data_IF_816724141386
#
_entry.id   IF_816724141386
#
_cell.length_a   1.000
_cell.length_b   1.000
_cell.length_c   1.000
_cell.angle_alpha   90.00
_cell.angle_beta   90.00
_cell.angle_gamma   90.00
#
_symmetry.space_group_name_H-M   'P 1'
#
loop_
_entity.id
_entity.type
_entity.pdbx_description
1 polymer ?
#
# COMPACT_ATOMS: atom_id res chain seq x y z
N UNK A 1 14.11 18.02 -65.18
CA UNK A 1 14.20 19.24 -64.19
C UNK A 1 13.30 19.01 -63.01
N UNK A 2 13.94 17.52 -62.15
CA UNK A 2 13.12 17.01 -61.06
C UNK A 2 13.98 16.42 -60.26
N UNK A 3 14.97 17.47 -59.39
CA UNK A 3 15.70 16.68 -58.00
C UNK A 3 16.20 17.51 -57.53
N UNK A 4 14.95 18.29 -56.83
CA UNK A 4 15.36 19.53 -55.97
C UNK A 4 14.03 19.71 -54.76
N UNK A 5 13.55 18.68 -54.37
CA UNK A 5 12.19 18.48 -53.33
C UNK A 5 12.29 17.02 -52.49
N UNK A 6 13.44 17.07 -51.63
CA UNK A 6 12.94 16.08 -50.44
C UNK A 6 14.54 16.41 -49.63
N UNK A 7 14.81 17.98 -48.77
CA UNK A 7 16.24 17.91 -48.13
C UNK A 7 15.27 19.05 -47.11
N UNK A 8 14.32 18.59 -45.79
CA UNK A 8 14.01 19.81 -45.05
C UNK A 8 12.91 18.29 -44.42
N UNK A 9 14.07 17.51 -43.71
CA UNK A 9 13.71 16.69 -42.35
C UNK A 9 13.96 17.73 -41.03
N UNK A 10 12.88 18.55 -40.77
CA UNK A 10 12.48 19.13 -39.34
C UNK A 10 13.17 18.60 -38.55
N UNK A 11 14.23 18.65 -37.97
CA UNK A 11 15.04 17.80 -36.58
C UNK A 11 13.30 18.19 -35.45
N UNK A 12 13.12 17.18 -34.93
CA UNK A 12 11.91 17.34 -33.96
C UNK A 12 12.69 18.23 -32.61
N UNK A 13 11.46 19.07 -32.25
CA UNK A 13 11.96 20.33 -31.31
C UNK A 13 12.62 19.86 -30.37
N UNK A 14 12.47 18.61 -29.65
CA UNK A 14 12.39 18.00 -28.56
C UNK A 14 14.24 17.88 -28.50
N UNK A 15 14.89 17.02 -29.49
CA UNK A 15 16.14 16.85 -29.68
C UNK A 15 16.71 18.16 -29.46
N UNK A 16 16.59 19.55 -29.95
CA UNK A 16 17.30 21.03 -30.44
C UNK A 16 17.00 21.42 -28.87
N UNK A 17 15.66 20.46 -27.99
CA UNK A 17 15.83 21.19 -26.03
C UNK A 17 17.21 20.72 -25.51
N UNK A 18 17.16 19.29 -26.00
CA UNK A 18 18.34 18.44 -25.45
C UNK A 18 19.60 18.75 -25.70
N UNK A 19 19.91 19.24 -27.14
CA UNK A 19 21.10 20.17 -27.35
C UNK A 19 21.01 21.54 -27.00
N UNK A 20 20.37 22.52 -26.63
CA UNK A 20 20.05 23.86 -26.36
C UNK A 20 20.36 24.23 -24.36
N UNK A 21 20.71 22.31 -23.57
CA UNK A 21 20.97 22.78 -22.44
C UNK A 21 22.39 22.68 -22.28
N UNK A 22 23.33 23.89 -23.13
CA UNK A 22 24.48 23.56 -23.37
C UNK A 22 25.29 24.25 -21.91
N UNK A 23 24.51 24.77 -21.21
CA UNK A 23 24.83 25.39 -20.00
C UNK A 23 24.96 24.41 -18.69
N UNK A 24 25.00 23.01 -18.65
CA UNK A 24 24.57 22.21 -17.81
C UNK A 24 26.29 21.69 -17.37
N UNK A 25 27.49 21.90 -18.08
CA UNK A 25 28.28 21.18 -17.28
C UNK A 25 29.26 21.31 -16.61
N UNK A 26 28.64 22.71 -16.35
CA UNK A 26 29.34 23.26 -15.24
C UNK A 26 29.13 22.94 -13.31
N UNK A 27 27.61 22.58 -13.64
CA UNK A 27 27.08 21.77 -12.63
C UNK A 27 27.23 20.32 -12.74
N UNK A 28 27.33 19.93 -13.31
CA UNK A 28 27.37 18.14 -13.57
C UNK A 28 29.07 18.30 -13.08
N UNK A 29 29.97 19.07 -13.24
CA UNK A 29 31.30 18.63 -12.95
C UNK A 29 31.72 18.66 -11.33
N UNK A 30 31.02 19.50 -10.64
CA UNK A 30 31.07 19.36 -9.16
C UNK A 30 30.60 18.15 -8.79
N UNK A 31 29.62 17.85 -8.69
CA UNK A 31 28.69 16.32 -8.38
C UNK A 31 29.21 15.27 -9.22
N UNK A 32 30.27 15.57 -10.30
CA UNK A 32 31.07 14.25 -10.99
C UNK A 32 32.18 14.03 -10.33
N UNK A 33 32.82 14.87 -9.67
CA UNK A 33 33.84 14.84 -8.81
C UNK A 33 33.73 14.26 -7.53
N UNK A 34 32.57 15.11 -6.30
CA UNK A 34 32.02 14.52 -5.09
C UNK A 34 31.61 13.19 -5.49
N UNK A 35 31.13 12.46 -6.62
CA UNK A 35 30.95 11.16 -6.44
C UNK A 35 32.30 10.13 -6.48
N UNK A 36 33.13 11.08 -7.14
CA UNK A 36 34.37 10.04 -7.98
C UNK A 36 35.32 10.03 -6.33
N UNK A 37 35.37 11.15 -5.58
CA UNK A 37 35.76 11.20 -4.02
C UNK A 37 35.48 10.48 -3.26
N UNK A 38 33.97 10.41 -3.14
CA UNK A 38 32.87 9.74 -2.29
C UNK A 38 32.99 7.98 -2.34
N UNK A 39 33.20 7.64 -3.05
CA UNK A 39 32.68 6.54 -3.75
C UNK A 39 33.67 5.55 -4.26
N UNK A 40 34.99 5.93 -4.12
CA UNK A 40 36.60 5.38 -4.35
C UNK A 40 36.42 3.38 -4.26
N UNK A 41 35.90 3.54 -2.91
CA UNK A 41 36.08 1.85 -3.13
C UNK A 41 34.40 0.75 -3.28
N UNK A 42 33.66 1.90 -3.61
CA UNK A 42 32.16 1.60 -4.44
C UNK A 42 32.11 1.26 -5.70
N UNK A 43 33.21 2.87 -6.83
CA UNK A 43 33.34 2.26 -8.00
C UNK A 43 33.86 1.02 -8.16
N UNK A 44 34.13 0.17 -7.70
CA UNK A 44 34.95 -1.11 -8.18
C UNK A 44 34.28 -1.72 -9.37
N UNK A 45 32.93 -1.57 -9.62
CA UNK A 45 32.07 -2.12 -10.44
C UNK A 45 32.15 -1.47 -11.93
N UNK A 46 32.04 -0.31 -11.53
CA UNK A 46 32.20 0.52 -12.59
C UNK A 46 34.00 0.63 -13.40
N UNK A 47 34.71 -0.07 -12.37
CA UNK A 47 35.95 -0.47 -13.41
C UNK A 47 36.12 -1.54 -14.47
N UNK A 48 35.07 -2.33 -14.07
CA UNK A 48 35.40 -3.35 -15.23
C UNK A 48 35.09 -2.88 -16.29
N UNK A 49 36.33 -3.21 -17.40
CA UNK A 49 36.39 -2.33 -18.74
C UNK A 49 35.37 -3.17 -19.82
N UNK A 50 34.20 -4.32 -19.21
CA UNK A 50 33.10 -4.58 -20.28
C UNK A 50 31.96 -3.40 -20.14
N UNK A 51 31.58 -3.05 -18.54
CA UNK A 51 30.45 -1.45 -18.82
C UNK A 51 31.32 -0.89 -19.46
N UNK A 52 32.02 -0.01 -19.63
CA UNK A 52 32.45 0.71 -20.61
C UNK A 52 32.17 0.95 -22.10
N UNK A 53 32.88 -0.62 -22.77
CA UNK A 53 32.11 -1.07 -23.86
C UNK A 53 30.80 -0.76 -24.23
N UNK A 54 30.01 -1.78 -23.38
CA UNK A 54 28.31 -1.61 -23.00
C UNK A 54 27.72 -0.17 -23.00
N UNK A 55 28.05 0.45 -22.15
CA UNK A 55 27.97 2.14 -22.31
C UNK A 55 28.11 2.92 -24.19
N UNK A 56 29.11 2.38 -24.39
CA UNK A 56 29.46 3.10 -25.58
C UNK A 56 29.23 2.77 -26.76
N UNK A 57 28.68 1.60 -26.78
CA UNK A 57 27.72 1.17 -27.28
C UNK A 57 26.78 1.88 -27.39
N UNK A 58 25.72 1.64 -26.17
CA UNK A 58 24.23 2.95 -26.36
C UNK A 58 24.41 3.96 -26.39
N UNK A 59 25.57 4.24 -26.64
CA UNK A 59 25.26 5.94 -26.73
C UNK A 59 26.06 5.86 -28.11
N UNK A 60 26.44 4.90 -28.61
CA UNK A 60 26.68 5.13 -30.40
C UNK A 60 25.12 4.42 -31.09
N UNK A 61 23.77 4.08 -30.45
CA UNK A 61 22.81 3.67 -30.55
C UNK A 61 22.78 4.80 -31.56
N UNK A 62 22.48 6.53 -31.04
CA UNK A 62 21.54 7.73 -31.66
C UNK A 62 22.73 7.56 -33.00
N UNK A 63 23.77 7.75 -32.89
CA UNK A 63 24.64 8.19 -34.40
C UNK A 63 24.06 6.96 -35.39
N UNK A 64 24.07 6.09 -35.21
CA UNK A 64 24.12 4.52 -36.10
C UNK A 64 22.24 4.89 -36.32
N UNK A 65 21.34 4.99 -35.62
CA UNK A 65 20.10 5.25 -35.66
C UNK A 65 20.05 6.79 -36.87
N UNK A 66 20.74 7.33 -36.70
CA UNK A 66 20.22 8.82 -37.62
C UNK A 66 21.84 9.12 -37.97
N UNK A 67 22.30 8.60 -39.14
CA UNK A 67 23.70 8.78 -39.82
C UNK A 67 23.02 10.19 -40.47
N UNK A 68 24.35 10.73 -40.63
CA UNK A 68 24.41 12.07 -41.16
C UNK A 68 24.29 13.21 -40.15
N UNK A 69 23.19 13.32 -39.33
CA UNK A 69 22.76 14.20 -38.19
C UNK A 69 23.63 14.50 -37.04
N UNK A 70 24.98 13.30 -36.50
CA UNK A 70 24.87 13.64 -35.09
C UNK A 70 26.51 13.58 -35.72
N UNK A 71 27.05 15.31 -35.34
CA UNK A 71 28.77 14.61 -35.28
C UNK A 71 29.18 14.26 -34.55
N UNK A 72 30.48 13.71 -34.81
CA UNK A 72 31.22 12.39 -33.77
C UNK A 72 31.46 13.04 -32.09
N UNK A 73 31.54 14.49 -32.17
CA UNK A 73 31.58 15.30 -30.93
C UNK A 73 30.38 15.40 -30.48
N UNK A 74 29.27 15.58 -31.04
CA UNK A 74 28.23 15.91 -30.11
C UNK A 74 27.70 14.29 -29.28
N UNK A 75 27.90 13.00 -30.40
CA UNK A 75 27.43 11.49 -29.51
C UNK A 75 28.81 11.40 -28.27
N UNK A 76 30.23 12.32 -29.31
CA UNK A 76 30.87 11.62 -27.22
C UNK A 76 30.27 12.37 -26.32
N UNK A 77 29.77 13.78 -26.79
CA UNK A 77 29.30 15.05 -25.13
C UNK A 77 28.50 13.81 -24.86
N UNK A 78 27.38 13.40 -25.68
CA UNK A 78 26.24 12.28 -24.87
C UNK A 78 26.69 11.02 -24.25
N UNK A 79 27.76 10.34 -24.99
CA UNK A 79 28.25 9.25 -24.02
C UNK A 79 28.65 10.11 -22.37
N UNK A 80 29.28 10.80 -22.58
CA UNK A 80 29.98 11.35 -21.60
C UNK A 80 28.52 11.66 -20.19
N UNK A 81 27.60 12.43 -20.85
CA UNK A 81 26.72 12.76 -20.04
C UNK A 81 25.84 11.50 -19.37
N UNK A 82 25.58 10.40 -20.52
CA UNK A 82 25.54 9.16 -20.15
C UNK A 82 26.14 8.40 -18.64
N UNK A 83 27.49 8.74 -18.98
CA UNK A 83 28.11 8.49 -17.75
C UNK A 83 28.28 8.73 -16.51
N UNK A 84 27.67 10.49 -16.51
CA UNK A 84 27.61 11.11 -15.12
C UNK A 84 26.65 10.85 -14.09
N UNK A 85 25.47 11.16 -15.57
CA UNK A 85 23.63 10.76 -15.47
C UNK A 85 23.67 9.56 -14.60
N UNK A 86 23.72 7.92 -15.17
CA UNK A 86 24.02 6.81 -15.09
C UNK A 86 25.21 6.48 -13.11
N UNK A 87 25.77 7.53 -13.31
CA UNK A 87 26.96 7.06 -12.26
C UNK A 87 26.14 7.87 -10.87
N UNK A 88 25.81 9.08 -11.43
CA UNK A 88 24.61 9.76 -10.22
C UNK A 88 23.79 8.89 -9.79
N UNK A 89 22.77 8.35 -10.50
CA UNK A 89 21.77 7.49 -10.41
C UNK A 89 22.15 6.32 -9.39
N UNK A 90 23.21 5.74 -9.89
CA UNK A 90 24.15 4.14 -9.17
C UNK A 90 24.23 4.99 -7.40
N UNK A 91 25.26 5.57 -7.46
CA UNK A 91 25.18 6.23 -6.11
C UNK A 91 24.26 6.60 -5.09
N UNK A 92 22.82 7.48 -6.01
CA UNK A 92 22.15 8.00 -5.43
C UNK A 92 21.02 7.03 -4.32
N UNK A 93 20.88 5.50 -5.86
CA UNK A 93 20.08 4.91 -5.11
C UNK A 93 20.04 4.01 -4.14
N UNK A 94 21.47 3.81 -3.55
CA UNK A 94 22.26 2.90 -2.65
C UNK A 94 22.00 3.28 -1.01
N UNK A 95 21.39 4.62 -1.01
CA UNK A 95 21.36 5.31 0.29
C UNK A 95 20.38 6.03 0.76
N UNK A 96 19.60 6.26 -0.05
CA UNK A 96 18.49 7.74 0.06
C UNK A 96 17.12 6.56 0.31
N UNK A 97 16.60 6.94 1.44
CA UNK A 97 15.03 6.73 1.43
C UNK A 97 14.32 7.77 0.84
N UNK A 98 13.74 7.35 -0.42
CA UNK A 98 13.10 7.96 -1.59
C UNK A 98 11.84 9.33 -0.61
N UNK A 99 11.32 8.18 0.04
CA UNK A 99 9.72 8.37 1.16
C UNK A 99 9.95 9.89 1.33
N UNK A 100 11.40 10.45 1.71
CA UNK A 100 11.57 11.85 2.36
C UNK A 100 11.34 12.86 1.34
N UNK A 101 11.95 12.36 0.18
CA UNK A 101 12.27 13.43 -1.08
C UNK A 101 11.06 13.34 -1.53
N UNK A 102 9.88 12.66 -1.70
CA UNK A 102 8.53 12.49 -2.41
C UNK A 102 8.18 13.83 -2.37
N UNK A 103 7.96 13.95 -0.57
CA UNK A 103 7.55 15.71 -0.32
C UNK A 103 8.01 17.10 -1.38
N UNK A 104 9.60 16.80 -1.07
CA UNK A 104 9.85 17.86 -2.32
C UNK A 104 10.03 17.84 -3.68
N UNK A 105 9.45 16.69 -4.47
CA UNK A 105 9.21 16.42 -5.37
C UNK A 105 7.26 16.44 -6.23
N UNK A 106 6.72 16.62 -5.16
CA UNK A 106 5.25 17.00 -5.27
C UNK A 106 4.85 18.02 -5.95
N UNK A 107 5.39 19.11 -5.32
CA UNK A 107 5.30 20.39 -6.25
C UNK A 107 5.25 20.37 -7.86
N UNK A 108 6.53 19.67 -8.35
CA UNK A 108 7.45 19.77 -9.54
C UNK A 108 6.65 18.64 -10.40
N UNK A 109 6.78 17.73 -10.18
CA UNK A 109 5.83 16.41 -10.76
C UNK A 109 4.31 16.00 -10.38
N UNK A 110 3.72 16.40 -9.61
CA UNK A 110 2.39 16.12 -9.49
C UNK A 110 2.43 14.70 -8.45
N UNK A 111 1.23 14.48 -7.75
CA UNK A 111 1.12 13.72 -6.76
C UNK A 111 1.67 12.22 -7.15
N UNK A 112 1.23 11.61 -8.10
CA UNK A 112 1.02 10.27 -8.69
C UNK A 112 2.56 10.23 -9.10
N UNK A 113 2.65 11.14 -9.89
CA UNK A 113 4.13 11.02 -10.71
C UNK A 113 5.54 10.63 -9.37
N UNK A 114 4.85 11.76 -8.67
CA UNK A 114 6.22 11.58 -7.25
C UNK A 114 5.79 10.46 -6.08
N UNK A 115 4.51 9.67 -6.47
CA UNK A 115 4.75 8.64 -5.75
C UNK A 115 5.35 7.64 -6.85
N UNK A 116 5.06 7.41 -7.49
CA UNK A 116 5.51 6.14 -8.80
C UNK A 116 7.10 5.90 -8.75
N UNK A 117 7.59 7.50 -8.82
CA UNK A 117 8.98 7.32 -9.16
C UNK A 117 9.91 6.99 -7.60
N UNK A 118 8.66 7.33 -6.41
CA UNK A 118 9.41 6.91 -5.39
C UNK A 118 9.42 6.04 -4.99
N UNK A 119 8.74 4.65 -5.35
CA UNK A 119 8.48 3.64 -5.69
C UNK A 119 9.30 3.16 -6.64
N UNK A 120 9.78 3.03 -7.69
CA UNK A 120 10.55 3.02 -8.66
C UNK A 120 12.22 2.84 -7.93
N UNK A 121 12.29 4.48 -7.02
CA UNK A 121 14.02 4.32 -6.79
C UNK A 121 13.93 3.38 -5.15
N UNK A 122 13.15 3.24 -4.65
CA UNK A 122 13.12 2.51 -3.59
C UNK A 122 12.98 0.83 -4.50
N UNK A 123 12.16 0.50 -5.21
CA UNK A 123 12.52 -0.95 -5.89
C UNK A 123 14.08 -1.10 -6.45
N UNK A 124 14.76 -0.12 -6.58
CA UNK A 124 15.91 -0.49 -7.95
C UNK A 124 17.28 -1.03 -7.00
N UNK A 125 17.55 -0.45 -5.61
CA UNK A 125 18.96 -1.06 -5.02
C UNK A 125 18.29 -2.54 -4.78
N UNK A 126 17.05 -3.03 -4.40
CA UNK A 126 16.53 -4.79 -4.03
C UNK A 126 16.84 -5.45 -5.58
N UNK A 127 15.97 -4.73 -6.35
CA UNK A 127 16.28 -5.14 -8.05
C UNK A 127 17.95 -5.15 -8.49
N UNK A 128 18.50 -4.36 -8.14
CA UNK A 128 20.10 -4.46 -8.81
C UNK A 128 20.50 -5.81 -8.07
N UNK A 129 20.62 -5.70 -7.01
CA UNK A 129 21.09 -6.68 -5.56
C UNK A 129 20.50 -8.42 -6.69
N UNK A 130 19.30 -8.81 -6.72
CA UNK A 130 18.58 -9.44 -7.13
C UNK A 130 19.38 -10.54 -8.46
N UNK A 131 19.09 -8.90 -9.16
CA UNK A 131 19.49 -8.95 -10.85
C UNK A 131 20.94 -9.99 -11.34
N UNK A 132 22.01 -9.19 -9.90
CA UNK A 132 23.44 -9.47 -9.91
C UNK A 132 23.48 -11.14 -9.21
N UNK A 133 22.51 -11.29 -7.93
CA UNK A 133 22.99 -12.92 -7.82
C UNK A 133 22.18 -13.67 -8.74
N UNK A 134 21.09 -13.58 -9.43
CA UNK A 134 20.45 -14.48 -10.34
C UNK A 134 21.64 -14.98 -11.66
N UNK A 135 22.50 -13.45 -12.07
CA UNK A 135 23.30 -13.13 -12.96
C UNK A 135 24.59 -14.38 -12.77
N UNK A 136 25.09 -14.12 -11.30
CA UNK A 136 26.00 -15.39 -11.01
C UNK A 136 26.28 -16.66 -11.02
N UNK A 137 24.34 -16.77 -10.59
CA UNK A 137 24.03 -18.49 -10.66
C UNK A 137 24.15 -18.68 -12.12
N UNK A 138 23.78 -18.01 -12.84
CA UNK A 138 23.29 -18.84 -14.18
C UNK A 138 24.60 -18.44 -14.77
N UNK A 139 25.79 -17.96 -14.68
CA UNK A 139 27.13 -17.86 -14.95
C UNK A 139 27.72 -19.42 -14.51
N UNK A 140 27.17 -19.39 -13.39
CA UNK A 140 27.86 -21.14 -12.75
C UNK A 140 27.25 -22.31 -13.63
N UNK A 141 26.05 -22.48 -13.76
CA UNK A 141 25.11 -23.34 -14.25
C UNK A 141 24.45 -23.94 -15.72
N UNK A 142 25.04 -22.36 -16.78
CA UNK A 142 24.46 -22.90 -17.96
C UNK A 142 25.27 -22.60 -18.96
N UNK A 143 25.29 -23.03 -20.13
CA UNK A 143 26.02 -22.49 -21.11
C UNK A 143 25.94 -20.96 -21.61
N UNK A 144 27.03 -20.78 -22.11
CA UNK A 144 27.16 -18.84 -21.95
C UNK A 144 26.02 -17.94 -23.00
N UNK A 145 25.44 -19.19 -24.01
CA UNK A 145 24.63 -18.44 -24.97
C UNK A 145 23.52 -18.56 -24.62
N UNK A 146 22.61 -19.64 -23.57
CA UNK A 146 21.29 -19.80 -23.38
C UNK A 146 21.15 -18.90 -22.28
N UNK A 147 21.77 -18.01 -21.49
CA UNK A 147 22.20 -16.77 -20.34
C UNK A 147 21.63 -16.16 -20.48
N UNK A 148 21.73 -15.01 -21.86
CA UNK A 148 21.38 -13.83 -23.05
C UNK A 148 19.98 -13.81 -22.85
N UNK A 149 19.81 -15.10 -23.57
CA UNK A 149 18.02 -14.84 -23.59
C UNK A 149 17.20 -15.31 -22.70
N UNK A 150 17.35 -15.80 -21.97
CA UNK A 150 17.21 -15.77 -20.53
C UNK A 150 17.13 -14.56 -19.03
N UNK A 151 17.84 -13.95 -19.61
CA UNK A 151 18.50 -12.72 -18.79
C UNK A 151 17.08 -11.63 -18.78
N UNK A 152 16.39 -11.24 -19.83
CA UNK A 152 15.25 -10.49 -19.44
C UNK A 152 13.74 -11.08 -18.78
N UNK A 153 13.56 -12.62 -18.73
CA UNK A 153 12.62 -13.00 -18.01
C UNK A 153 12.82 -13.03 -16.46
N UNK A 154 14.22 -13.19 -16.11
CA UNK A 154 14.93 -13.27 -14.79
C UNK A 154 15.27 -11.57 -14.69
N UNK A 155 14.50 -10.70 -15.49
CA UNK A 155 14.88 -8.94 -15.00
C UNK A 155 13.19 -8.85 -14.44
N UNK A 156 12.44 -9.15 -15.14
CA UNK A 156 10.69 -9.67 -15.30
C UNK A 156 10.49 -9.78 -13.85
N UNK A 157 10.98 -10.96 -13.77
CA UNK A 157 10.08 -11.66 -12.98
C UNK A 157 11.19 -10.96 -11.06
N UNK A 158 12.28 -10.55 -11.36
CA UNK A 158 12.94 -9.98 -10.22
C UNK A 158 11.84 -8.69 -10.12
N UNK A 159 11.43 -7.76 -10.80
CA UNK A 159 10.72 -6.43 -10.74
C UNK A 159 9.24 -6.65 -10.20
N UNK A 160 9.04 -8.11 -10.60
CA UNK A 160 7.43 -8.52 -10.46
C UNK A 160 7.42 -8.70 -9.10
N UNK A 161 8.79 -9.51 -8.51
CA UNK A 161 8.64 -9.97 -6.99
C UNK A 161 8.51 -8.59 -5.82
N UNK A 162 9.27 -7.64 -6.04
CA UNK A 162 9.68 -6.59 -5.27
C UNK A 162 8.43 -5.30 -5.48
N UNK A 163 7.86 -5.82 -6.92
CA UNK A 163 6.57 -4.75 -6.86
C UNK A 163 5.55 -5.54 -5.97
N UNK A 164 5.62 -6.47 -5.78
CA UNK A 164 4.26 -7.64 -4.94
C UNK A 164 4.75 -7.22 -3.43
N UNK A 165 5.97 -7.28 -3.05
CA UNK A 165 6.37 -6.88 -1.40
C UNK A 165 5.90 -5.32 -1.77
N UNK A 166 6.23 -4.56 -2.53
CA UNK A 166 5.63 -2.97 -1.75
C UNK A 166 4.34 -3.13 -2.53
N UNK A 167 3.46 -3.61 -2.86
CA UNK A 167 2.64 -3.44 -2.75
C UNK A 167 1.79 -4.40 -1.27
N UNK A 168 2.16 -5.32 -1.05
CA UNK A 168 2.09 -6.03 0.64
C UNK A 168 2.42 -4.91 1.11
N UNK A 169 3.72 -4.34 1.53
CA UNK A 169 3.73 -3.53 2.60
C UNK A 169 2.97 -2.27 2.52
N UNK A 170 2.69 -1.65 1.33
CA UNK A 170 1.75 -0.47 0.98
C UNK A 170 0.43 -0.60 1.82
N UNK A 171 0.17 -1.95 1.52
CA UNK A 171 -1.43 -2.49 2.42
C UNK A 171 -1.01 -2.77 3.96
N UNK A 172 -0.04 -2.75 4.00
CA UNK A 172 0.56 -2.77 5.43
C UNK A 172 0.35 -1.75 6.36
N UNK A 173 0.95 -0.53 5.50
CA UNK A 173 1.08 0.79 5.62
C UNK A 173 0.22 1.71 5.30
N UNK A 174 -1.09 1.29 4.70
CA UNK A 174 -2.11 1.90 4.48
C UNK A 174 -2.92 2.34 5.53
N UNK A 175 -3.82 3.61 6.07
CA UNK A 175 -4.49 3.78 7.43
C UNK A 175 -5.47 2.69 7.13
N UNK A 176 -6.34 1.91 8.29
CA UNK A 176 -6.85 1.66 8.53
C UNK A 176 -8.13 2.18 8.35
N UNK A 177 -9.51 1.73 8.91
CA UNK A 177 -11.19 1.92 7.99
C UNK A 177 -10.92 3.37 9.28
N UNK A 178 -12.38 4.44 8.97
CA UNK A 178 -13.14 5.05 9.90
C UNK A 178 -13.78 4.54 10.93
N UNK A 179 -13.18 5.05 12.57
CA UNK A 179 -14.11 4.03 13.42
C UNK A 179 -14.93 5.34 14.04
N UNK A 180 -16.05 5.04 14.02
CA UNK A 180 -17.25 5.46 14.78
C UNK A 180 -17.42 5.01 16.22
N UNK A 181 -17.20 5.55 17.70
CA UNK A 181 -17.00 4.93 18.65
C UNK A 181 -18.34 5.08 19.17
N UNK A 182 -19.31 4.73 19.35
CA UNK A 182 -20.44 4.88 20.56
C UNK A 182 -20.55 4.19 21.87
N UNK A 183 -20.64 5.13 22.76
CA UNK A 183 -20.37 5.58 24.06
C UNK A 183 -21.41 6.12 24.69
N UNK A 184 -22.08 5.70 26.15
CA UNK A 184 -22.73 5.79 27.06
C UNK A 184 -23.07 4.73 27.96
N UNK A 185 -23.80 5.13 28.42
CA UNK A 185 -24.57 4.35 30.03
C UNK A 185 -25.06 2.72 29.25
N UNK A 186 -25.34 2.19 30.11
CA UNK A 186 -25.95 0.96 30.38
C UNK A 186 -27.34 1.13 29.90
N UNK A 187 -28.03 0.51 28.88
CA UNK A 187 -29.72 0.71 28.52
C UNK A 187 -29.92 2.92 27.74
N UNK A 188 -28.55 3.11 28.01
CA UNK A 188 -28.92 4.38 27.37
C UNK A 188 -29.43 4.87 25.55
N UNK A 189 -29.62 3.35 25.07
CA UNK A 189 -30.11 3.25 23.57
C UNK A 189 -29.01 3.03 22.84
N UNK A 190 -27.68 2.76 23.43
CA UNK A 190 -26.66 2.77 22.15
C UNK A 190 -26.58 1.45 20.79
N UNK A 191 -27.43 0.26 21.25
CA UNK A 191 -27.93 -0.49 20.21
C UNK A 191 -29.04 -0.55 19.43
N UNK A 192 -29.98 0.67 19.92
CA UNK A 192 -30.94 1.51 19.04
C UNK A 192 -30.49 2.38 18.29
N UNK A 193 -29.42 3.18 18.46
CA UNK A 193 -28.91 3.94 17.80
C UNK A 193 -28.22 3.52 16.30
N UNK A 194 -27.08 2.52 17.15
CA UNK A 194 -26.74 1.62 16.08
C UNK A 194 -27.83 0.99 14.90
N UNK A 195 -28.77 0.45 15.16
CA UNK A 195 -29.62 0.19 14.34
C UNK A 195 -29.95 0.67 13.38
N UNK A 196 -30.47 2.27 13.84
CA UNK A 196 -30.76 3.43 13.09
C UNK A 196 -29.58 3.96 11.98
N UNK A 197 -28.75 4.20 12.56
CA UNK A 197 -27.11 4.22 11.74
C UNK A 197 -26.80 2.93 10.75
N UNK A 198 -27.20 1.55 10.85
CA UNK A 198 -26.98 0.71 10.41
C UNK A 198 -28.17 1.05 8.64
N UNK A 199 -29.63 1.26 9.01
CA UNK A 199 -30.52 1.78 8.48
C UNK A 199 -30.52 2.75 7.30
N UNK A 200 -29.95 4.47 7.76
CA UNK A 200 -29.48 5.28 7.37
C UNK A 200 -28.33 5.03 6.18
N UNK A 201 -27.21 4.24 6.60
CA UNK A 201 -25.80 3.43 5.60
C UNK A 201 -26.61 3.13 4.61
N UNK A 202 -27.65 2.23 4.52
CA UNK A 202 -28.21 1.31 3.82
C UNK A 202 -29.39 2.47 2.62
N UNK A 203 -29.79 3.14 3.05
CA UNK A 203 -30.49 4.56 2.54
C UNK A 203 -29.83 5.17 1.47
N UNK A 204 -28.28 5.19 2.38
CA UNK A 204 -27.64 5.77 1.40
C UNK A 204 -26.54 4.84 -0.22
N UNK A 205 -27.30 3.54 0.22
CA UNK A 205 -26.64 2.66 -0.96
C UNK A 205 -25.47 1.56 -0.59
N UNK A 206 -25.13 2.13 0.68
CA UNK A 206 -23.84 1.17 1.46
C UNK A 206 -24.04 0.05 1.45
N UNK A 207 -23.23 -0.83 1.24
CA UNK A 207 -23.21 -2.54 1.80
C UNK A 207 -22.66 -2.34 3.42
N UNK A 208 -23.71 -3.21 4.13
CA UNK A 208 -23.73 -2.68 5.61
C UNK A 208 -23.21 -4.76 6.06
N UNK A 209 -22.13 -4.91 7.05
CA UNK A 209 -22.17 -5.97 7.71
C UNK A 209 -22.05 -6.30 9.02
N UNK A 210 -21.88 -6.97 9.60
CA UNK A 210 -21.46 -7.47 10.82
C UNK A 210 -22.93 -7.56 11.64
N UNK A 211 -22.56 -7.31 13.05
CA UNK A 211 -24.02 -7.46 14.11
C UNK A 211 -23.86 -6.24 15.39
N UNK A 212 -25.42 -6.67 15.62
CA UNK A 212 -26.20 -5.29 16.76
C UNK A 212 -26.87 -5.91 17.68
N UNK A 213 -26.25 -5.90 19.15
CA UNK A 213 -26.81 -6.62 19.94
C UNK A 213 -28.43 -6.20 20.50
N UNK A 214 -29.35 -6.23 20.36
CA UNK A 214 -30.18 -5.61 19.99
C UNK A 214 -30.78 -6.01 21.59
N UNK A 215 -31.09 -5.32 22.96
CA UNK A 215 -31.90 -5.32 23.92
C UNK A 215 -33.46 -6.53 23.47
N UNK A 216 -34.04 -7.29 24.34
CA UNK A 216 -35.30 -7.64 24.27
C UNK A 216 -35.72 -7.41 25.85
N UNK A 217 -37.37 -7.03 25.43
CA UNK A 217 -37.85 -6.57 26.53
C UNK A 217 -39.34 -7.28 26.33
N UNK A 218 -39.63 -7.54 28.41
CA UNK A 218 -41.01 -8.16 28.25
C UNK A 218 -41.08 -7.24 29.28
N UNK A 219 -42.53 -6.45 29.23
CA UNK A 219 -43.31 -5.98 30.73
C UNK A 219 -42.69 -4.85 30.72
N UNK A 220 -41.70 -4.21 30.20
CA UNK A 220 -40.28 -3.09 30.82
C UNK A 220 -39.31 -3.44 31.09
N UNK A 221 -39.11 -5.23 31.49
CA UNK A 221 -37.73 -5.45 31.58
C UNK A 221 -37.16 -6.07 30.58
N UNK A 222 -35.64 -5.98 30.49
CA UNK A 222 -35.24 -6.64 29.63
C UNK A 222 -34.44 -8.40 30.09
N UNK A 223 -35.47 -8.88 29.23
CA UNK A 223 -35.08 -10.67 28.78
C UNK A 223 -34.45 -10.93 27.93
N UNK A 224 -33.44 -10.21 27.71
CA UNK A 224 -32.30 -11.02 26.61
C UNK A 224 -31.64 -10.25 25.94
N UNK A 225 -31.24 -10.60 24.99
CA UNK A 225 -30.30 -10.03 23.66
C UNK A 225 -30.59 -10.78 22.21
N UNK A 226 -31.17 -10.58 21.07
CA UNK A 226 -31.03 -10.72 20.04
C UNK A 226 -29.48 -9.99 19.52
N UNK A 227 -28.96 -11.03 18.42
CA UNK A 227 -28.44 -10.27 17.09
C UNK A 227 -28.70 -10.37 15.91
N UNK A 228 -28.76 -8.80 15.69
CA UNK A 228 -29.17 -8.53 13.87
C UNK A 228 -28.45 -8.12 13.22
N UNK A 229 -28.49 -8.91 12.35
CA UNK A 229 -26.99 -8.74 10.91
C UNK A 229 -28.09 -7.77 10.13
N UNK A 230 -26.79 -6.60 10.11
CA UNK A 230 -27.69 -5.29 8.98
C UNK A 230 -27.56 -5.66 7.70
N UNK A 231 -26.10 -6.73 7.20
CA UNK A 231 -26.12 -7.00 5.66
C UNK A 231 -27.33 -8.38 4.78
N UNK A 232 -27.13 -8.91 5.76
CA UNK A 232 -28.83 -10.02 5.59
C UNK A 232 -29.83 -9.95 6.41
N UNK A 233 -30.16 -9.18 7.26
CA UNK A 233 -31.44 -8.61 7.54
C UNK A 233 -31.79 -9.82 9.03
N UNK A 234 -30.59 -11.06 8.89
CA UNK A 234 -31.24 -11.96 9.55
C UNK A 234 -31.28 -10.87 11.00
N UNK A 235 -32.32 -12.49 12.38
CA UNK A 235 -32.40 -11.64 13.59
C UNK A 235 -32.59 -13.22 14.12
N UNK A 236 -31.68 -13.40 15.54
CA UNK A 236 -31.82 -14.50 16.15
C UNK A 236 -31.31 -14.00 17.60
N UNK A 237 -31.57 -15.67 18.58
CA UNK A 237 -31.43 -15.01 19.99
C UNK A 237 -30.32 -15.44 20.33
N UNK A 238 -29.08 -14.33 21.41
CA UNK A 238 -27.75 -14.81 21.90
C UNK A 238 -28.15 -15.12 22.92
N UNK A 239 -29.07 -14.48 24.12
CA UNK A 239 -29.11 -14.64 24.93
C UNK A 239 -30.76 -14.58 25.71
N UNK A 240 -31.11 -15.54 26.51
CA UNK A 240 -32.44 -15.14 27.63
C UNK A 240 -32.55 -15.35 29.19
N UNK A 241 -32.74 -14.39 29.78
CA UNK A 241 -33.28 -15.19 31.14
C UNK A 241 -33.76 -16.41 31.53
N UNK A 242 -34.05 -17.16 30.56
CA UNK A 242 -34.96 -18.88 30.98
C UNK A 242 -33.97 -19.31 31.59
N UNK A 243 -34.15 -20.38 32.51
CA UNK A 243 -32.55 -21.16 32.44
C UNK A 243 -32.74 -22.32 31.85
N UNK A 244 -34.02 -22.71 31.32
CA UNK A 244 -34.30 -23.82 30.21
C UNK A 244 -33.04 -23.45 29.05
N UNK A 245 -32.66 -22.11 28.92
CA UNK A 245 -31.97 -21.43 27.36
C UNK A 245 -30.71 -21.48 28.20
N UNK A 246 -30.25 -21.81 26.31
CA UNK A 246 -28.17 -21.25 26.64
C UNK A 246 -27.30 -22.00 27.09
N UNK A 247 -25.98 -22.29 27.06
CA UNK A 247 -24.96 -23.39 27.81
C UNK A 247 -23.95 -22.61 28.65
N UNK A 248 -24.11 -21.24 28.56
CA UNK A 248 -23.74 -20.56 29.36
C UNK A 248 -23.81 -19.31 29.99
N UNK A 249 -24.09 -19.04 31.62
CA UNK A 249 -24.42 -18.31 32.24
C UNK A 249 -23.82 -16.96 32.88
N UNK A 250 -23.87 -15.57 32.42
CA UNK A 250 -23.35 -14.87 33.00
C UNK A 250 -24.15 -13.89 33.38
N UNK A 251 -24.31 -13.56 34.67
CA UNK A 251 -25.27 -13.70 36.17
C UNK A 251 -26.71 -14.14 35.94
N UNK A 252 -27.57 -12.90 35.29
CA UNK A 252 -29.41 -13.50 34.71
C UNK A 252 -29.45 -14.13 33.15
N UNK A 253 -28.56 -13.98 33.16
CA UNK A 253 -28.42 -14.50 31.41
C UNK A 253 -27.92 -15.53 30.80
N UNK A 254 -28.84 -16.61 30.54
CA UNK A 254 -28.16 -17.81 29.96
C UNK A 254 -27.72 -17.34 28.03
N UNK A 255 -26.63 -17.19 27.77
CA UNK A 255 -25.79 -17.37 26.22
C UNK A 255 -25.90 -18.69 25.73
N UNK A 256 -26.41 -18.81 24.27
CA UNK A 256 -26.19 -19.73 23.61
C UNK A 256 -24.37 -19.94 22.55
N UNK A 257 -23.94 -21.09 22.40
CA UNK A 257 -22.72 -20.61 22.40
C UNK A 257 -22.84 -21.10 20.73
N UNK A 258 -24.34 -21.96 20.12
CA UNK A 258 -24.13 -21.97 18.91
C UNK A 258 -24.87 -20.60 17.94
N UNK A 259 -25.60 -19.71 18.87
CA UNK A 259 -25.74 -18.26 18.45
C UNK A 259 -24.60 -17.50 18.42
N UNK A 260 -23.69 -17.66 19.47
CA UNK A 260 -22.46 -16.72 19.70
C UNK A 260 -21.24 -16.93 18.46
N UNK A 261 -21.19 -18.05 18.13
CA UNK A 261 -20.59 -18.53 17.02
C UNK A 261 -21.05 -18.61 15.89
N UNK A 262 -22.81 -18.14 15.51
CA UNK A 262 -22.97 -17.92 14.22
C UNK A 262 -22.92 -15.97 13.87
N UNK A 263 -23.08 -15.80 15.25
CA UNK A 263 -22.57 -13.98 15.54
C UNK A 263 -21.28 -13.79 14.85
N UNK A 264 -20.23 -14.31 15.55
CA UNK A 264 -18.79 -14.73 14.96
C UNK A 264 -18.59 -14.71 13.23
N UNK A 265 -19.42 -15.50 12.47
CA UNK A 265 -19.43 -15.72 11.47
C UNK A 265 -19.88 -14.56 10.64
N UNK A 266 -21.33 -14.29 11.48
CA UNK A 266 -21.83 -13.01 10.79
C UNK A 266 -20.42 -12.04 10.63
N UNK A 267 -19.97 -12.01 11.91
CA UNK A 267 -19.41 -10.38 11.75
C UNK A 267 -18.11 -10.28 11.13
N UNK A 268 -17.57 -11.38 10.57
CA UNK A 268 -16.97 -12.33 9.26
C UNK A 268 -17.66 -11.50 8.03
N UNK A 269 -18.64 -11.95 7.60
CA UNK A 269 -19.44 -11.76 6.39
C UNK A 269 -20.06 -10.59 5.89
N UNK A 270 -18.79 -10.12 5.53
CA UNK A 270 -18.32 -8.44 5.01
C UNK A 270 -17.47 -8.04 4.01
N UNK A 271 -18.10 -7.28 2.65
CA UNK A 271 -17.67 -7.27 1.65
C UNK A 271 -16.34 -6.62 1.74
N UNK A 272 -15.45 -6.02 1.12
CA UNK A 272 -14.56 -4.71 0.57
C UNK A 272 -15.59 -3.30 0.26
N UNK A 273 -14.88 -2.17 1.30
CA UNK A 273 -15.46 -0.93 1.17
C UNK A 273 -17.16 -1.18 1.89
N UNK A 274 -17.39 -1.84 3.19
CA UNK A 274 -18.58 -1.75 3.42
C UNK A 274 -18.19 -0.87 4.89
N UNK A 275 -19.59 -1.12 5.37
CA UNK A 275 -19.50 -0.71 6.77
C UNK A 275 -20.31 -1.45 7.39
N UNK A 276 -18.86 -1.68 8.43
CA UNK A 276 -19.33 -3.09 9.38
C UNK A 276 -20.01 -1.92 10.90
N UNK A 277 -21.32 -3.27 11.64
CA UNK A 277 -21.16 -2.89 12.84
C UNK A 277 -21.00 -4.17 14.04
N UNK A 278 -20.17 -3.56 15.25
CA UNK A 278 -19.96 -4.70 16.29
C UNK A 278 -20.58 -3.71 17.47
N UNK A 279 -21.79 -4.50 18.40
CA UNK A 279 -22.40 -3.82 19.74
C UNK A 279 -22.11 -5.33 20.34
N UNK A 280 -21.03 -5.08 21.10
CA UNK A 280 -20.52 -4.38 22.05
C UNK A 280 -18.72 -4.92 22.71
N UNK A 281 -17.42 -3.82 22.36
CA UNK A 281 -16.95 -4.31 22.55
C UNK A 281 -16.25 -3.77 24.06
N UNK A 282 -15.81 -4.89 24.90
CA UNK A 282 -15.60 -4.58 26.60
C UNK A 282 -14.71 -5.52 27.33
N UNK A 283 -14.69 -5.43 28.52
CA UNK A 283 -13.82 -6.42 28.87
C UNK A 283 -13.38 -8.09 28.47
N UNK A 284 -14.21 -8.93 27.72
CA UNK A 284 -14.01 -9.93 27.43
C UNK A 284 -13.25 -9.39 25.99
N UNK A 285 -13.40 -8.46 24.88
CA UNK A 285 -12.20 -8.58 24.38
C UNK A 285 -11.46 -7.81 24.76
N UNK A 286 -11.10 -7.41 25.38
CA UNK A 286 -9.70 -6.85 26.15
C UNK A 286 -8.84 -8.16 26.65
N UNK A 287 -9.71 -8.93 27.31
CA UNK A 287 -8.66 -10.12 27.58
C UNK A 287 -8.52 -11.32 26.44
N UNK A 288 -8.83 -10.70 25.44
CA UNK A 288 -8.43 -11.67 24.26
C UNK A 288 -9.93 -12.65 24.01
N UNK A 289 -10.86 -12.52 24.92
CA UNK A 289 -11.79 -13.15 24.86
C UNK A 289 -13.12 -12.69 23.68
N UNK A 290 -14.68 -13.47 23.77
CA UNK A 290 -15.61 -12.73 23.14
C UNK A 290 -15.01 -12.53 21.02
N UNK A 291 -15.18 -11.33 20.55
CA UNK A 291 -14.66 -10.80 19.50
C UNK A 291 -13.49 -10.03 19.08
N UNK A 292 -12.43 -10.39 20.20
CA UNK A 292 -11.33 -9.63 20.00
C UNK A 292 -10.57 -10.16 18.44
N UNK A 293 -10.72 -11.18 18.47
CA UNK A 293 -9.81 -11.71 17.18
C UNK A 293 -10.65 -11.38 15.74
N UNK A 294 -11.96 -10.84 16.00
CA UNK A 294 -12.89 -10.70 14.56
C UNK A 294 -12.49 -9.01 14.77
N UNK A 295 -12.54 -8.29 16.09
CA UNK A 295 -12.10 -6.55 15.49
C UNK A 295 -10.70 -6.72 15.19
N UNK A 296 -10.05 -7.64 15.45
CA UNK A 296 -8.47 -6.99 15.08
C UNK A 296 -8.55 -7.65 13.84
N UNK A 297 -9.59 -8.76 13.06
CA UNK A 297 -9.50 -8.83 11.42
C UNK A 297 -10.21 -7.78 10.67
N UNK A 298 -11.18 -7.22 11.46
CA UNK A 298 -11.96 -6.44 10.90
C UNK A 298 -11.23 -5.00 10.83
N UNK A 299 -10.22 -4.62 11.82
CA UNK A 299 -9.40 -3.81 11.75
C UNK A 299 -7.84 -3.77 10.80
N UNK A 300 -7.91 -4.87 10.44
CA UNK A 300 -6.84 -4.91 9.24
C UNK A 300 -7.49 -5.56 7.82
N UNK A 301 -8.93 -5.66 7.54
CA UNK A 301 -9.60 -5.75 6.35
C UNK A 301 -10.14 -3.95 5.96
N UNK A 302 -10.11 -4.12 4.57
CA UNK A 302 -10.66 -3.00 3.64
C UNK A 302 -11.86 -2.49 3.72
N UNK A 303 -12.29 -2.38 4.82
CA UNK A 303 -13.76 -1.96 5.37
C UNK A 303 -14.17 -0.27 4.53
N UNK A 304 -14.88 0.21 4.84
CA UNK A 304 -15.20 1.86 4.32
C UNK A 304 -14.88 2.08 5.86
N UNK A 305 -15.76 1.44 7.53
CA UNK A 305 -16.06 2.12 8.43
C UNK A 305 -16.66 1.42 8.67
N UNK A 306 -15.92 1.59 10.23
CA UNK A 306 -16.34 0.64 11.93
C UNK A 306 -17.42 1.70 12.75
N UNK A 307 -18.44 0.77 12.84
CA UNK A 307 -19.20 1.43 13.78
C UNK A 307 -19.19 0.58 15.20
N UNK A 308 -18.48 0.82 16.09
CA UNK A 308 -18.06 0.10 17.38
C UNK A 308 -18.89 0.53 18.33
N UNK A 309 -19.90 0.06 19.54
CA UNK A 309 -20.25 0.45 20.47
C UNK A 309 -19.22 -0.28 21.68
N UNK A 310 -18.64 0.84 22.28
CA UNK A 310 -17.60 0.76 23.73
C UNK A 310 -18.39 0.80 25.29
N UNK A 311 -18.17 -0.25 26.05
CA UNK A 311 -18.24 1.00 27.51
C UNK A 311 -17.74 1.82 27.78
N UNK A 312 -18.08 2.37 28.37
CA UNK A 312 -17.37 4.03 28.89
C UNK A 312 -15.93 3.91 29.36
N UNK A 313 -16.31 2.72 30.78
CA UNK A 313 -15.17 2.24 31.33
C UNK A 313 -13.78 1.82 30.44
N UNK A 314 -14.05 0.92 28.91
CA UNK A 314 -12.69 0.26 28.31
C UNK A 314 -12.60 1.15 27.06
N UNK A 315 -13.62 2.39 26.67
CA UNK A 315 -12.71 3.19 25.95
C UNK A 315 -11.04 3.70 25.44
N UNK A 316 -10.82 3.92 26.35
CA UNK A 316 -9.29 4.19 26.40
C UNK A 316 -8.45 2.84 26.14
N UNK A 317 -8.80 1.46 26.71
CA UNK A 317 -8.05 0.47 26.52
C UNK A 317 -8.53 0.25 25.18
N UNK A 318 -9.21 0.24 25.25
CA UNK A 318 -9.66 -0.48 23.56
C UNK A 318 -9.22 0.28 21.99
N UNK A 319 -9.33 1.59 22.50
CA UNK A 319 -8.44 2.39 21.72
C UNK A 319 -6.84 2.08 21.68
N UNK A 320 -6.32 1.95 22.82
CA UNK A 320 -4.72 1.52 22.64
C UNK A 320 -4.32 0.06 21.92
N UNK A 321 -5.59 -0.91 22.36
CA UNK A 321 -5.63 -2.63 22.02
C UNK A 321 -5.81 -3.06 20.62
N UNK A 322 -6.96 -2.26 20.19
CA UNK A 322 -7.44 -2.41 18.39
C UNK A 322 -7.38 -1.36 17.72
N UNK A 323 -7.87 0.20 18.26
CA UNK A 323 -7.88 1.10 16.92
C UNK A 323 -6.76 1.66 16.80
N UNK A 324 -5.30 1.27 17.16
CA UNK A 324 -3.96 1.73 16.42
C UNK A 324 -4.21 2.10 14.95
N UNK A 325 -4.56 1.30 14.21
CA UNK A 325 -4.39 1.69 12.36
C UNK A 325 -6.26 2.48 12.14
N UNK A 326 -6.82 3.02 13.03
CA UNK A 326 -7.92 3.27 12.66
C UNK A 326 -7.26 5.40 11.57
N UNK A 327 -8.06 5.29 10.81
CA UNK A 327 -7.32 6.63 9.85
C UNK A 327 -8.52 7.51 10.31
N UNK A 328 -9.30 7.66 11.49
CA UNK A 328 -9.71 8.62 12.44
C UNK A 328 -10.80 7.54 12.85
N UNK A 329 -10.57 8.83 14.18
CA UNK A 329 -11.91 8.55 15.39
C UNK A 329 -12.57 9.32 15.71
N UNK A 330 -14.08 8.98 15.29
CA UNK A 330 -15.22 10.10 15.44
C UNK A 330 -15.90 9.56 16.89
N UNK A 331 -15.82 9.94 18.10
CA UNK A 331 -17.61 9.89 19.33
C UNK A 331 -18.70 9.77 18.97
N UNK A 332 -19.52 9.32 19.29
CA UNK A 332 -21.24 9.68 19.12
C UNK A 332 -21.60 9.06 20.11
N UNK A 333 -22.32 9.90 20.76
CA UNK A 333 -23.53 9.93 22.33
C UNK A 333 -24.68 9.42 21.56
N UNK A 334 -25.57 8.62 22.12
CA UNK A 334 -27.01 8.52 21.99
C UNK A 334 -28.16 9.42 22.52
#
# INVERSE_FOLDING_TARGET
MEIKKMKNKTIPASLLLLASLSGSLYILSPAALLTGLLARRRLQELRKRKFYIFLAFFALIPALLLPGQLSPAVAFKIFLRTIVVFGSFTLISENINFSKIRKCLTPVLGADSAKALTVAMNIYPSMRRDLYTGWALMNLNSRKRFIILRFPGMAVNCALKVAEEIALRMKAEAPGPEVFIITGDINSGKSFLMAKLAEEQKKLGKKTGGIIAEGVFSDGVKTGFDIFEPGSGKKYSLAKTEESWGDISAGKYRFSLESFEKAKEALMDFDENSVVFLDEAGPLELDGEGYALCLESIMASNIESLYLTVRESCVGQIREKFLGRASKINFIRP
#
